data_IF_247933071720
#
_entry.id   IF_247933071720
#
_cell.length_a   1.000
_cell.length_b   1.000
_cell.length_c   1.000
_cell.angle_alpha   90.00
_cell.angle_beta   90.00
_cell.angle_gamma   90.00
#
_symmetry.space_group_name_H-M   'P 1'
#
loop_
_entity.id
_entity.type
_entity.pdbx_description
1 polymer ?
#
# COMPACT_ATOMS: atom_id res chain seq x y z
N UNK A 1 -28.28 1.31 10.64
CA UNK A 1 -26.74 1.19 9.74
C UNK A 1 -25.76 0.48 10.26
N UNK A 2 -25.10 0.93 11.69
CA UNK A 2 -24.05 0.50 12.33
C UNK A 2 -23.67 -1.33 12.49
N UNK A 3 -24.74 -1.67 12.37
CA UNK A 3 -25.46 -3.46 12.80
C UNK A 3 -25.08 -4.47 11.48
N UNK A 4 -24.91 -4.22 10.31
CA UNK A 4 -24.87 -4.59 9.40
C UNK A 4 -22.97 -4.50 8.57
N UNK A 5 -22.31 -3.54 9.29
CA UNK A 5 -20.51 -3.39 9.32
C UNK A 5 -19.37 -4.64 9.50
N UNK A 6 -19.52 -5.33 10.56
CA UNK A 6 -19.05 -6.03 10.74
C UNK A 6 -19.29 -7.76 9.93
N UNK A 7 -20.56 -7.86 9.31
CA UNK A 7 -20.97 -8.97 8.63
C UNK A 7 -20.26 -8.37 6.99
N UNK A 8 -20.47 -7.48 6.62
CA UNK A 8 -19.91 -7.24 5.34
C UNK A 8 -18.69 -7.32 4.95
N UNK A 9 -18.03 -6.66 6.13
CA UNK A 9 -16.31 -6.59 6.33
C UNK A 9 -15.58 -7.70 6.65
N UNK A 10 -16.92 -9.01 7.32
CA UNK A 10 -16.14 -10.28 7.13
C UNK A 10 -16.19 -11.04 5.57
N UNK A 11 -17.21 -10.73 5.43
CA UNK A 11 -17.66 -11.38 4.00
C UNK A 11 -17.00 -10.70 2.91
N UNK A 12 -15.78 -9.61 3.23
CA UNK A 12 -14.91 -9.22 2.62
C UNK A 12 -13.42 -9.89 2.94
N UNK A 13 -13.41 -9.89 3.66
CA UNK A 13 -11.86 -10.88 4.69
C UNK A 13 -11.79 -11.97 4.67
N UNK A 14 -13.03 -12.90 4.08
CA UNK A 14 -12.87 -14.07 3.53
C UNK A 14 -12.84 -14.31 2.27
N UNK A 15 -13.04 -13.25 1.35
CA UNK A 15 -12.26 -13.62 -0.35
C UNK A 15 -10.71 -13.29 -0.27
N UNK A 16 -10.23 -13.27 0.60
CA UNK A 16 -8.71 -12.65 0.60
C UNK A 16 -7.91 -13.39 1.21
N UNK A 17 -8.68 -14.35 2.74
CA UNK A 17 -7.78 -14.91 3.80
C UNK A 17 -7.29 -16.57 3.25
N UNK A 18 -6.15 -15.94 3.70
CA UNK A 18 -5.19 -17.32 3.29
C UNK A 18 -5.56 -18.38 5.02
N UNK A 19 -4.98 -19.25 4.09
CA UNK A 19 -4.62 -20.54 5.67
C UNK A 19 -3.92 -20.27 6.20
N UNK A 20 -2.60 -19.02 5.95
CA UNK A 20 -2.08 -18.66 6.77
C UNK A 20 -2.48 -17.39 7.69
N UNK A 21 -3.64 -17.24 7.43
CA UNK A 21 -4.32 -16.13 7.88
C UNK A 21 -4.16 -14.66 7.22
N UNK A 22 -4.44 -13.17 7.87
CA UNK A 22 -4.53 -12.09 6.94
C UNK A 22 -3.71 -11.98 6.15
N UNK A 23 -3.53 -11.53 4.88
CA UNK A 23 -2.47 -11.70 3.79
C UNK A 23 -1.05 -10.10 4.76
N UNK A 24 -1.77 -9.08 4.92
CA UNK A 24 -1.26 -8.12 6.21
C UNK A 24 -0.10 -8.66 6.82
N UNK A 25 -0.54 -9.42 7.59
CA UNK A 25 0.00 -10.35 8.46
C UNK A 25 1.01 -11.05 8.18
N UNK A 26 0.31 -11.82 7.45
CA UNK A 26 1.33 -13.01 6.97
C UNK A 26 2.69 -12.34 5.78
N UNK A 27 2.15 -11.32 4.95
CA UNK A 27 3.13 -10.92 4.78
C UNK A 27 4.13 -9.86 4.98
N UNK A 28 3.91 -9.08 6.61
CA UNK A 28 5.03 -8.70 7.35
C UNK A 28 5.61 -9.67 8.35
N UNK A 29 4.84 -10.84 8.66
CA UNK A 29 6.01 -11.55 9.20
C UNK A 29 6.75 -11.99 8.56
N UNK A 30 7.01 -12.41 6.80
CA UNK A 30 7.78 -12.67 6.60
C UNK A 30 9.01 -11.73 5.83
N UNK A 31 8.25 -11.02 5.41
CA UNK A 31 9.35 -9.48 5.85
C UNK A 31 10.41 -9.42 6.50
N UNK A 32 9.81 -9.17 7.56
CA UNK A 32 10.97 -9.55 8.85
C UNK A 32 11.49 -10.03 9.25
N UNK A 33 11.43 -11.85 8.68
CA UNK A 33 12.20 -12.88 8.37
C UNK A 33 13.50 -12.63 7.70
N UNK A 34 12.83 -12.28 6.18
CA UNK A 34 13.24 -11.98 5.26
C UNK A 34 14.32 -10.98 5.36
N UNK A 35 14.06 -9.92 6.32
CA UNK A 35 15.44 -8.94 6.62
C UNK A 35 16.17 -9.37 7.91
N UNK A 36 15.92 -9.57 8.79
CA UNK A 36 16.45 -10.83 10.01
C UNK A 36 18.04 -11.54 9.20
N UNK A 37 17.74 -11.72 8.40
CA UNK A 37 18.64 -12.57 7.17
C UNK A 37 20.00 -12.00 6.60
N UNK A 38 19.23 -10.66 6.61
CA UNK A 38 20.11 -9.60 6.45
C UNK A 38 20.78 -8.95 7.16
N UNK A 39 20.66 -8.48 8.24
CA UNK A 39 20.90 -7.55 8.76
C UNK A 39 21.57 -8.42 10.30
N UNK A 40 22.48 -8.08 11.25
CA UNK A 40 23.32 -8.39 12.12
C UNK A 40 22.93 -7.97 13.55
N UNK A 41 21.61 -6.95 13.33
CA UNK A 41 20.97 -6.94 14.18
C UNK A 41 19.92 -7.49 14.85
N UNK A 42 18.95 -7.58 15.83
CA UNK A 42 18.02 -8.07 16.33
C UNK A 42 16.39 -7.28 15.39
N UNK A 43 15.83 -8.57 14.60
CA UNK A 43 14.86 -7.79 13.47
C UNK A 43 13.15 -8.28 14.16
N UNK A 44 11.98 -7.23 14.60
CA UNK A 44 11.14 -7.69 15.32
C UNK A 44 9.86 -7.10 14.64
N UNK A 45 8.54 -7.74 14.10
CA UNK A 45 7.67 -7.26 13.82
C UNK A 45 6.52 -6.77 14.55
N UNK A 46 5.53 -5.88 14.54
CA UNK A 46 4.16 -5.61 15.41
C UNK A 46 3.54 -5.03 14.36
N UNK A 47 2.18 -5.65 15.03
CA UNK A 47 0.77 -5.07 14.28
C UNK A 47 0.66 -3.82 15.23
N UNK A 48 -0.01 -2.59 14.17
CA UNK A 48 -0.54 -1.52 15.07
C UNK A 48 -2.19 -2.16 15.47
N UNK A 49 -2.48 -2.61 15.11
CA UNK A 49 -4.06 -3.47 15.68
C UNK A 49 -3.84 -4.69 15.38
N UNK A 50 -4.11 -5.48 16.65
CA UNK A 50 -3.74 -7.28 17.07
C UNK A 50 -2.53 -7.18 17.46
N UNK A 51 -1.99 -8.43 17.29
CA UNK A 51 -0.83 -9.43 17.86
C UNK A 51 -0.02 -9.43 16.83
N UNK A 52 1.55 -9.14 17.03
CA UNK A 52 2.34 -9.15 18.25
C UNK A 52 2.18 -7.69 18.11
N UNK A 53 1.29 -7.28 19.64
CA UNK A 53 1.36 -5.35 19.76
C UNK A 53 2.23 -4.73 20.06
N UNK A 54 2.54 -3.40 19.02
CA UNK A 54 4.06 -3.09 19.36
C UNK A 54 4.27 -2.84 20.79
N UNK A 55 3.21 -2.52 21.66
CA UNK A 55 4.38 -2.38 22.87
C UNK A 55 4.63 -3.28 23.86
N UNK A 56 4.47 -4.81 23.02
CA UNK A 56 4.92 -6.16 23.58
C UNK A 56 6.53 -6.76 23.07
N UNK A 57 6.08 -6.15 21.99
CA UNK A 57 7.81 -6.08 20.67
C UNK A 57 8.23 -5.18 21.70
N UNK A 58 8.39 -3.77 21.67
CA UNK A 58 9.35 -2.94 21.94
C UNK A 58 9.90 -3.16 23.35
N UNK A 59 9.14 -4.05 24.50
CA UNK A 59 9.94 -4.61 26.09
C UNK A 59 11.22 -5.79 25.47
N UNK A 60 10.97 -6.01 24.06
CA UNK A 60 12.07 -6.94 23.58
C UNK A 60 13.30 -6.65 23.27
N UNK A 61 13.63 -5.27 22.82
CA UNK A 61 14.74 -4.91 22.01
C UNK A 61 14.88 -3.58 22.53
N UNK A 62 16.00 -3.93 22.93
CA UNK A 62 16.66 -2.93 22.98
C UNK A 62 17.35 -1.50 22.29
N UNK A 63 17.23 -0.52 22.44
CA UNK A 63 17.25 0.95 21.79
C UNK A 63 16.48 0.91 20.15
N UNK A 64 15.38 0.21 20.26
CA UNK A 64 14.98 0.05 18.77
C UNK A 64 14.83 1.28 18.10
N UNK A 65 14.71 0.95 16.43
CA UNK A 65 14.19 1.81 15.52
C UNK A 65 12.98 1.54 14.81
N UNK A 66 11.64 2.22 14.95
CA UNK A 66 10.78 1.91 14.34
C UNK A 66 10.43 2.60 13.28
N UNK A 67 10.20 1.38 12.29
CA UNK A 67 9.85 1.39 10.76
C UNK A 67 8.17 1.15 10.50
N UNK A 68 7.52 2.04 10.10
CA UNK A 68 6.04 2.21 10.26
C UNK A 68 5.95 1.45 8.49
N UNK A 69 5.85 0.56 7.45
CA UNK A 69 5.06 0.34 6.86
C UNK A 69 4.36 1.12 6.23
N UNK A 70 4.44 2.54 5.96
CA UNK A 70 3.41 3.65 5.62
C UNK A 70 4.44 4.33 5.29
N UNK A 71 4.68 4.26 3.89
CA UNK A 71 5.67 4.97 2.66
C UNK A 71 5.17 6.63 2.52
N UNK A 72 4.19 6.64 2.72
CA UNK A 72 3.39 8.23 3.13
C UNK A 72 3.05 8.68 4.11
N UNK A 73 3.61 9.99 4.96
CA UNK A 73 3.02 10.12 6.40
C UNK A 73 1.46 10.53 6.18
N UNK A 74 0.98 10.15 7.41
CA UNK A 74 -0.70 10.51 7.69
C UNK A 74 -0.83 9.85 9.28
N UNK A 75 -2.15 11.37 9.60
CA UNK A 75 -2.52 11.24 11.23
C UNK A 75 -3.05 10.01 11.47
N UNK A 76 -3.53 9.45 10.51
CA UNK A 76 -4.16 8.44 10.85
C UNK A 76 -3.67 7.12 10.88
N UNK A 77 -2.16 6.85 10.23
CA UNK A 77 -1.28 5.79 10.26
C UNK A 77 -0.28 6.07 10.93
N UNK A 78 0.89 6.45 10.51
CA UNK A 78 2.28 6.85 11.22
C UNK A 78 2.43 7.52 12.51
N UNK A 79 1.14 8.77 12.55
CA UNK A 79 1.10 9.20 13.58
C UNK A 79 0.43 8.26 14.91
N UNK A 80 -0.50 7.44 14.39
CA UNK A 80 -1.08 6.73 15.37
C UNK A 80 -0.06 5.71 16.15
N UNK A 81 1.27 5.06 14.92
CA UNK A 81 2.35 4.85 15.72
C UNK A 81 3.18 5.38 16.44
N UNK A 82 3.49 6.60 16.11
CA UNK A 82 3.89 7.45 17.37
C UNK A 82 3.78 7.45 18.53
N UNK A 83 2.48 7.21 18.70
CA UNK A 83 1.43 8.23 19.68
C UNK A 83 1.85 6.49 20.61
N UNK A 84 2.32 5.31 20.29
CA UNK A 84 2.39 3.98 20.99
C UNK A 84 3.85 3.90 21.88
N UNK A 85 4.94 4.99 21.02
CA UNK A 85 6.37 4.87 21.29
C UNK A 85 6.54 5.30 22.50
N UNK A 86 7.36 4.81 23.25
CA UNK A 86 7.90 5.78 24.49
C UNK A 86 9.13 6.74 24.29
N UNK A 87 8.99 7.83 24.98
CA UNK A 87 9.79 8.93 24.71
C UNK A 87 11.25 8.20 24.78
N UNK A 88 11.93 8.89 23.53
CA UNK A 88 13.08 8.59 22.69
C UNK A 88 13.32 7.89 21.86
N UNK A 89 12.59 6.91 21.70
CA UNK A 89 12.20 5.82 20.81
C UNK A 89 12.30 6.29 19.46
N UNK A 90 13.44 6.19 18.76
CA UNK A 90 13.62 6.39 17.27
C UNK A 90 12.53 5.97 15.86
N UNK A 91 12.21 6.59 14.99
CA UNK A 91 11.32 6.04 14.34
C UNK A 91 11.50 6.98 12.65
N UNK A 92 11.60 5.74 11.41
CA UNK A 92 10.93 6.37 10.18
C UNK A 92 9.83 6.92 9.99
N UNK A 93 9.29 8.21 9.69
CA UNK A 93 7.95 8.49 9.76
C UNK A 93 7.76 8.55 8.37
N UNK A 94 8.76 8.53 7.57
CA UNK A 94 8.16 8.72 6.12
C UNK A 94 9.31 8.02 5.08
N UNK A 95 9.14 7.09 4.25
CA UNK A 95 9.75 6.83 3.12
C UNK A 95 9.86 6.85 1.74
N UNK A 96 8.47 7.60 1.30
CA UNK A 96 7.70 7.87 0.01
C UNK A 96 8.31 8.32 -0.82
N UNK A 97 9.60 8.87 -0.98
CA UNK A 97 10.76 9.08 -2.09
C UNK A 97 12.07 8.43 -1.43
N UNK A 98 12.17 7.93 -1.03
CA UNK A 98 13.11 7.21 -1.14
C UNK A 98 14.20 6.38 -2.21
N UNK A 99 14.72 6.62 -2.18
CA UNK A 99 15.36 6.19 -4.15
C UNK A 99 15.21 4.69 -3.81
N UNK A 100 15.62 3.47 -3.23
CA UNK A 100 15.90 2.40 -2.99
C UNK A 100 14.24 1.68 -2.90
N UNK A 101 13.16 2.74 -1.90
CA UNK A 101 11.75 1.99 -2.40
C UNK A 101 11.28 2.21 -3.81
N UNK A 102 11.91 3.55 -4.36
CA UNK A 102 11.48 3.79 -5.69
C UNK A 102 11.28 2.58 -7.09
N UNK A 103 13.08 2.38 -6.51
CA UNK A 103 13.40 1.41 -7.29
C UNK A 103 13.03 0.00 -7.11
N UNK A 104 12.42 -0.30 -5.81
CA UNK A 104 11.73 -1.54 -5.92
C UNK A 104 10.60 -1.78 -6.29
N UNK A 105 10.08 -0.32 -6.33
CA UNK A 105 8.14 -0.64 -6.87
C UNK A 105 8.29 -0.49 -8.23
N UNK A 106 9.41 0.37 -9.25
CA UNK A 106 9.53 -0.02 -10.39
C UNK A 106 10.03 -1.36 -11.12
N UNK A 107 11.20 -1.55 -10.03
CA UNK A 107 10.85 -3.49 -10.63
C UNK A 107 10.11 -4.39 -10.56
N UNK A 108 9.39 -3.91 -9.75
CA UNK A 108 7.78 -5.04 -9.37
C UNK A 108 7.34 -4.34 -10.63
N UNK A 109 6.89 -3.42 -10.88
CA UNK A 109 6.07 -3.31 -12.09
C UNK A 109 6.26 -3.61 -13.39
N UNK A 110 8.16 -3.35 -13.16
CA UNK A 110 8.32 -4.35 -14.78
C UNK A 110 8.20 -5.91 -14.70
N UNK A 111 9.07 -6.35 -13.91
CA UNK A 111 8.78 -7.62 -13.71
C UNK A 111 7.40 -8.23 -14.26
N UNK A 112 6.07 -7.55 -13.56
CA UNK A 112 4.68 -7.70 -13.71
C UNK A 112 4.46 -7.68 -15.03
N UNK A 113 4.67 -6.18 -15.99
CA UNK A 113 4.65 -6.29 -17.40
C UNK A 113 5.65 -6.84 -17.91
N UNK A 114 6.94 -7.71 -18.34
CA UNK A 114 7.31 -8.66 -18.06
C UNK A 114 6.64 -9.85 -18.88
N UNK A 115 6.57 -10.35 -17.84
CA UNK A 115 5.35 -11.84 -17.65
C UNK A 115 3.32 -11.74 -18.27
N UNK A 116 3.48 -10.12 -18.43
CA UNK A 116 2.10 -10.29 -18.49
C UNK A 116 1.37 -9.41 -19.70
N UNK A 117 2.36 -8.39 -20.63
CA UNK A 117 2.38 -7.57 -21.23
C UNK A 117 2.15 -6.05 -19.99
N UNK A 118 2.33 -5.04 -21.01
CA UNK A 118 2.05 -3.32 -20.33
C UNK A 118 0.40 -3.11 -20.44
N UNK A 119 -0.43 -2.66 -19.81
CA UNK A 119 -1.71 -2.36 -20.42
C UNK A 119 -1.75 -0.63 -20.45
N UNK A 120 -2.46 -0.14 -21.38
CA UNK A 120 -2.77 1.13 -22.27
C UNK A 120 -2.57 2.25 -21.30
N UNK A 121 -3.00 1.57 -20.14
CA UNK A 121 -2.91 2.88 -19.15
C UNK A 121 -2.52 2.34 -17.47
N UNK A 122 -1.45 2.95 -16.65
CA UNK A 122 -1.03 3.00 -15.44
C UNK A 122 -1.85 3.85 -14.48
N UNK A 123 -2.39 3.22 -13.52
CA UNK A 123 -3.61 4.03 -12.56
C UNK A 123 -2.51 3.63 -11.31
N UNK A 124 -2.63 4.42 -10.77
CA UNK A 124 -1.96 4.54 -9.25
C UNK A 124 -2.83 5.24 -7.94
N UNK A 125 -3.11 3.91 -7.20
CA UNK A 125 -3.87 4.29 -6.36
C UNK A 125 -3.73 3.99 -5.02
N UNK A 126 -3.88 5.22 -4.34
CA UNK A 126 -3.48 5.24 -3.04
C UNK A 126 -4.97 5.22 -1.73
N UNK A 127 -4.68 4.72 -0.68
CA UNK A 127 -5.75 5.57 0.09
C UNK A 127 -6.30 6.55 0.25
N UNK A 128 -7.70 6.76 0.48
CA UNK A 128 -7.96 8.24 0.54
C UNK A 128 -8.07 8.94 1.35
N UNK A 129 -8.29 10.11 2.25
CA UNK A 129 -8.28 10.55 3.49
C UNK A 129 -9.53 11.58 3.23
N UNK A 130 -9.57 12.05 4.56
CA UNK A 130 -10.39 13.63 4.47
C UNK A 130 -9.36 14.53 3.79
N UNK A 131 -9.93 15.33 2.69
CA UNK A 131 -9.40 16.52 2.10
C UNK A 131 -8.90 16.96 3.11
N UNK A 132 -9.76 17.49 4.21
CA UNK A 132 -8.71 18.80 5.34
C UNK A 132 -7.91 18.10 5.87
N UNK A 133 -6.70 18.78 5.97
CA UNK A 133 -5.61 18.20 6.82
C UNK A 133 -4.76 17.28 6.39
N UNK A 134 -4.96 16.89 5.18
CA UNK A 134 -4.52 15.70 4.34
C UNK A 134 -3.49 16.39 2.99
N UNK A 135 -2.93 17.41 3.26
CA UNK A 135 -2.24 18.34 1.86
C UNK A 135 -0.88 17.47 2.04
N UNK A 136 -0.49 17.41 3.21
CA UNK A 136 0.98 16.26 3.05
C UNK A 136 0.73 15.33 2.47
N UNK A 137 0.25 14.59 2.97
CA UNK A 137 -0.28 13.03 2.61
C UNK A 137 -0.20 13.15 1.18
N UNK A 138 -1.29 14.15 0.66
CA UNK A 138 -1.19 13.83 -0.78
C UNK A 138 -0.12 14.25 -1.54
N UNK A 139 0.36 15.30 -1.28
CA UNK A 139 1.52 15.70 -1.58
C UNK A 139 3.03 14.66 -1.98
N UNK A 140 2.70 13.88 -0.94
CA UNK A 140 3.74 12.57 -0.69
C UNK A 140 3.19 11.57 -1.82
N UNK A 141 2.08 11.59 -1.93
CA UNK A 141 1.55 10.00 -2.65
C UNK A 141 1.91 10.76 -4.38
N UNK A 142 1.86 12.12 -4.07
CA UNK A 142 1.98 12.39 -5.90
C UNK A 142 3.40 12.17 -6.30
N UNK A 143 4.05 12.84 -5.23
CA UNK A 143 5.37 12.87 -5.25
C UNK A 143 6.03 11.21 -5.77
N UNK A 144 5.81 10.22 -5.10
CA UNK A 144 5.80 9.15 -5.06
C UNK A 144 5.33 8.04 -6.78
N UNK A 145 4.09 8.88 -6.69
CA UNK A 145 3.86 8.22 -8.25
C UNK A 145 4.64 8.88 -9.33
N UNK A 146 5.12 10.26 -9.19
CA UNK A 146 6.14 10.96 -10.45
C UNK A 146 7.43 10.40 -10.41
N UNK A 147 8.46 9.85 -9.14
CA UNK A 147 9.02 9.46 -9.02
C UNK A 147 8.41 7.89 -9.98
N UNK A 148 7.97 7.14 -8.84
CA UNK A 148 7.57 5.88 -10.04
C UNK A 148 7.52 5.93 -11.42
N UNK A 149 6.26 6.99 -12.10
CA UNK A 149 6.50 7.48 -13.41
C UNK A 149 8.03 7.75 -14.11
N UNK A 150 8.78 8.41 -13.70
CA UNK A 150 10.05 8.80 -14.28
C UNK A 150 10.75 7.06 -14.65
N UNK A 151 10.91 6.74 -13.06
CA UNK A 151 11.51 5.12 -12.80
C UNK A 151 10.77 4.33 -13.87
N UNK A 152 9.58 4.09 -14.39
CA UNK A 152 8.96 3.21 -15.66
C UNK A 152 9.18 4.03 -16.86
N UNK A 153 9.49 5.25 -16.98
CA UNK A 153 9.43 5.79 -18.10
C UNK A 153 8.19 5.63 -18.53
N UNK A 154 6.90 6.37 -17.65
CA UNK A 154 5.94 6.91 -18.14
C UNK A 154 5.32 8.01 -18.47
N UNK A 155 4.98 8.40 -19.46
CA UNK A 155 4.55 9.89 -19.45
C UNK A 155 2.97 10.23 -18.92
N UNK A 156 2.14 9.11 -19.28
CA UNK A 156 1.13 9.41 -18.99
C UNK A 156 0.93 8.17 -18.02
N UNK A 157 -0.05 8.68 -16.67
CA UNK A 157 -0.44 7.73 -15.59
C UNK A 157 -1.57 8.83 -14.84
N UNK A 158 -2.48 8.27 -14.20
CA UNK A 158 -3.49 8.72 -13.29
C UNK A 158 -3.48 8.69 -12.03
N UNK A 159 -3.42 9.10 -10.72
CA UNK A 159 -3.28 9.01 -9.43
C UNK A 159 -4.64 9.42 -9.02
N UNK A 160 -5.47 8.25 -7.75
CA UNK A 160 -6.47 8.19 -7.47
C UNK A 160 -6.45 7.88 -6.49
N UNK A 161 -7.39 8.17 -5.42
CA UNK A 161 -7.72 7.68 -3.96
C UNK A 161 -8.69 6.85 -3.56
N UNK A 162 -8.56 5.79 -3.32
CA UNK A 162 -9.29 4.65 -3.06
C UNK A 162 -9.87 4.79 -1.23
N UNK A 163 -10.71 3.76 -0.98
CA UNK A 163 -11.75 3.51 0.28
C UNK A 163 -12.44 4.79 0.90
N UNK A 164 -13.34 5.34 0.43
CA UNK A 164 -13.83 6.58 0.61
C UNK A 164 -15.11 6.05 1.26
N UNK A 165 -15.65 6.32 2.43
CA UNK A 165 -16.48 6.56 3.26
C UNK A 165 -17.32 7.62 4.43
N UNK A 166 -18.01 7.19 4.73
CA UNK A 166 -18.64 8.41 5.24
C UNK A 166 -19.17 9.70 4.40
N UNK A 167 -19.48 10.96 4.82
CA UNK A 167 -20.19 12.15 4.26
C UNK A 167 -19.26 13.35 4.29
N UNK A 168 -17.30 13.14 4.45
CA UNK A 168 -16.78 14.34 4.43
C UNK A 168 -16.03 14.17 3.03
N UNK A 169 -15.73 15.20 2.67
CA UNK A 169 -15.05 15.17 0.97
C UNK A 169 -13.69 14.51 1.75
N UNK A 170 -13.36 13.98 0.52
CA UNK A 170 -12.37 13.14 0.49
C UNK A 170 -11.20 13.45 -0.96
N UNK A 171 -9.94 13.26 -0.57
CA UNK A 171 -8.94 13.40 -1.84
C UNK A 171 -9.85 12.88 -2.69
N UNK A 172 -9.27 13.24 -3.96
CA UNK A 172 -9.71 13.37 -5.13
C UNK A 172 -8.39 12.92 -6.44
N UNK A 173 -9.24 12.52 -7.29
CA UNK A 173 -10.16 11.49 -8.32
C UNK A 173 -9.99 10.62 -7.40
N UNK A 174 -11.73 9.58 -7.16
CA UNK A 174 -11.54 8.17 -6.61
C UNK A 174 -11.55 6.99 -7.43
N UNK A 175 -10.94 6.22 -7.28
CA UNK A 175 -10.32 5.03 -7.79
C UNK A 175 -11.62 4.80 -8.51
N UNK A 176 -12.54 4.07 -8.40
CA UNK A 176 -13.46 3.36 -9.20
C UNK A 176 -14.37 4.28 -9.84
N UNK A 177 -14.84 5.23 -9.62
CA UNK A 177 -15.39 6.24 -10.71
C UNK A 177 -14.49 6.63 -11.82
N UNK A 178 -13.42 6.59 -11.67
CA UNK A 178 -12.59 6.86 -12.66
C UNK A 178 -12.18 5.97 -13.46
N UNK A 179 -12.19 4.58 -13.20
CA UNK A 179 -12.06 3.44 -13.57
C UNK A 179 -12.93 3.33 -14.51
N UNK A 180 -14.51 3.27 -14.13
CA UNK A 180 -15.73 3.74 -14.77
C UNK A 180 -15.74 4.31 -16.06
N UNK A 181 -15.21 5.41 -15.66
CA UNK A 181 -14.96 6.97 -16.70
C UNK A 181 -14.12 6.32 -17.72
N UNK A 182 -12.85 5.34 -17.51
CA UNK A 182 -11.81 5.08 -18.40
C UNK A 182 -12.51 4.06 -19.01
N UNK A 183 -13.35 3.29 -18.94
CA UNK A 183 -13.91 1.91 -19.63
C UNK A 183 -14.96 2.57 -20.61
N UNK A 184 -15.66 3.70 -19.55
CA UNK A 184 -16.99 4.32 -20.87
C UNK A 184 -16.55 4.91 -21.80
N UNK A 185 -15.20 5.53 -21.78
CA UNK A 185 -13.80 5.96 -22.69
C UNK A 185 -13.66 5.19 -23.48
N UNK A 186 -14.01 4.20 -24.03
CA UNK A 186 -13.10 2.78 -24.49
C UNK A 186 -11.45 2.25 -24.03
N UNK A 187 -11.12 2.38 -22.87
CA UNK A 187 -9.87 1.72 -21.95
C UNK A 187 -10.54 0.35 -22.13
N UNK A 188 -9.61 -0.58 -22.79
CA UNK A 188 -9.84 -1.79 -23.10
C UNK A 188 -9.05 -2.42 -21.80
N UNK A 189 -7.73 -1.83 -21.32
CA UNK A 189 -6.89 -2.55 -20.55
C UNK A 189 -6.29 -1.55 -19.35
N UNK A 190 -6.33 -1.86 -18.18
CA UNK A 190 -5.77 -0.65 -17.08
C UNK A 190 -4.88 -1.65 -16.00
N UNK A 191 -3.46 -1.14 -16.21
CA UNK A 191 -2.93 -1.65 -14.96
C UNK A 191 -3.00 -0.43 -13.84
N UNK A 192 -3.65 -1.09 -12.05
CA UNK A 192 -2.99 -0.50 -11.35
C UNK A 192 -1.92 -1.03 -10.06
N UNK A 193 -1.65 0.32 -9.76
CA UNK A 193 -0.88 -0.01 -9.09
C UNK A 193 -1.11 0.32 -7.57
N UNK A 194 -0.65 -0.06 -6.40
CA UNK A 194 -1.08 0.50 -4.71
C UNK A 194 0.13 1.07 -4.14
N UNK A 195 0.91 2.23 -4.94
CA UNK A 195 2.33 2.60 -4.20
C UNK A 195 2.07 3.01 -2.56
N UNK A 196 0.73 3.23 -2.08
CA UNK A 196 0.85 3.39 -0.51
C UNK A 196 0.87 2.11 0.11
N UNK A 197 1.07 1.04 -0.45
CA UNK A 197 1.06 -0.58 0.41
C UNK A 197 1.98 -1.21 -0.02
N UNK A 198 2.58 -2.00 1.01
CA UNK A 198 3.96 -2.25 1.10
C UNK A 198 3.63 -3.81 0.59
N UNK A 199 2.65 -4.16 1.44
CA UNK A 199 2.01 -5.73 1.21
C UNK A 199 0.30 -5.76 0.74
N UNK A 200 0.23 -6.71 0.19
CA UNK A 200 -1.23 -6.88 -0.05
C UNK A 200 -1.98 -7.09 1.00
N UNK A 201 -2.91 -6.41 1.11
CA UNK A 201 -4.16 -6.46 1.82
C UNK A 201 -5.11 -6.30 1.27
N UNK A 202 -6.36 -6.61 2.41
CA UNK A 202 -7.96 -5.58 1.98
C UNK A 202 -7.97 -5.21 0.67
N UNK A 203 -7.51 -3.94 0.89
CA UNK A 203 -7.35 -2.48 0.38
C UNK A 203 -7.25 -2.95 -0.92
N UNK A 204 -6.01 -4.01 -1.40
CA UNK A 204 -5.53 -3.95 -2.50
C UNK A 204 -6.40 -5.14 -2.96
N UNK A 205 -6.43 -6.34 -2.79
CA UNK A 205 -6.79 -7.65 -3.34
C UNK A 205 -8.38 -7.80 -3.12
N UNK A 206 -9.20 -7.23 -2.41
CA UNK A 206 -10.59 -7.32 -2.38
C UNK A 206 -11.22 -5.72 -3.56
N UNK A 207 -10.69 -4.88 -2.76
CA UNK A 207 -11.24 -3.33 -3.17
C UNK A 207 -10.99 -2.93 -4.57
N UNK A 208 -9.45 -3.18 -4.63
CA UNK A 208 -8.83 -3.20 -6.08
C UNK A 208 -8.99 -4.16 -7.17
N UNK A 209 -8.46 -5.56 -6.56
CA UNK A 209 -8.83 -6.92 -7.12
C UNK A 209 -10.01 -7.35 -7.89
N UNK A 210 -10.90 -7.53 -6.76
CA UNK A 210 -12.14 -7.95 -7.23
C UNK A 210 -13.26 -6.92 -7.32
N UNK A 211 -13.63 -5.47 -6.45
CA UNK A 211 -14.57 -4.52 -6.49
C UNK A 211 -14.67 -3.95 -7.89
N UNK A 212 -13.10 -3.25 -7.62
CA UNK A 212 -12.79 -1.78 -8.51
C UNK A 212 -12.74 -2.94 -10.30
N UNK A 213 -11.81 -3.75 -10.03
CA UNK A 213 -11.96 -4.92 -11.28
C UNK A 213 -13.50 -5.20 -12.34
N UNK A 214 -14.65 -5.40 -11.26
CA UNK A 214 -15.94 -5.70 -11.86
C UNK A 214 -16.36 -4.34 -12.12
N UNK A 215 -16.24 -2.92 -11.40
CA UNK A 215 -16.60 -1.96 -11.61
C UNK A 215 -16.37 -1.51 -13.21
N UNK A 216 -14.68 -1.58 -13.59
CA UNK A 216 -13.99 -1.75 -14.84
C UNK A 216 -14.86 -2.60 -15.86
N UNK A 217 -14.83 -3.75 -15.32
CA UNK A 217 -15.84 -4.80 -16.17
C UNK A 217 -17.35 -4.69 -17.00
N UNK A 218 -17.51 -3.92 -16.17
CA UNK A 218 -19.29 -3.81 -16.12
C UNK A 218 -19.28 -2.45 -16.69
N UNK A 219 -18.91 -1.64 -16.28
CA UNK A 219 -18.65 -0.37 -17.24
C UNK A 219 -17.92 -0.74 -19.01
N UNK A 220 -17.72 -1.61 -19.50
CA UNK A 220 -17.09 -1.75 -20.76
C UNK A 220 -16.02 -2.27 -21.11
N UNK A 221 -14.75 -2.10 -19.39
CA UNK A 221 -14.01 -2.47 -19.94
C UNK A 221 -13.52 -3.57 -20.15
N UNK A 222 -12.32 -4.39 -20.56
CA UNK A 222 -12.01 -5.63 -20.86
C UNK A 222 -11.33 -6.09 -20.18
N UNK A 223 -10.03 -6.02 -19.18
CA UNK A 223 -8.89 -6.13 -18.33
C UNK A 223 -8.44 -5.44 -17.32
N UNK A 224 -9.21 -5.31 -16.40
CA UNK A 224 -8.03 -4.80 -14.90
C UNK A 224 -7.08 -5.67 -14.29
N UNK A 225 -6.14 -5.22 -14.40
CA UNK A 225 -4.99 -6.00 -13.57
C UNK A 225 -4.03 -5.07 -12.40
N UNK A 226 -4.69 -5.61 -11.26
CA UNK A 226 -3.69 -5.58 -9.91
C UNK A 226 -2.57 -6.09 -10.03
N UNK A 227 -1.48 -4.98 -10.11
CA UNK A 227 0.69 -5.66 -9.89
C UNK A 227 -0.09 -5.88 -8.42
N UNK A 228 0.42 -6.49 -8.21
CA UNK A 228 1.20 -7.21 -6.63
C UNK A 228 1.75 -6.39 -5.59
N UNK A 229 1.73 -5.94 -4.92
CA UNK A 229 2.25 -5.08 -3.99
C UNK A 229 3.55 -5.84 -3.83
N UNK A 230 4.67 -5.24 -3.35
CA UNK A 230 5.91 -5.57 -3.01
C UNK A 230 6.38 -6.84 -1.94
N UNK A 231 5.39 -6.85 -1.35
CA UNK A 231 5.66 -8.38 -0.38
C UNK A 231 7.00 -8.34 -0.03
N UNK A 232 7.52 -9.77 -0.18
CA UNK A 232 8.15 -10.56 -0.15
C UNK A 232 9.63 -10.27 -1.14
N UNK A 233 9.38 -9.16 -2.30
CA UNK A 233 10.06 -9.15 -3.08
C UNK A 233 12.01 -8.63 -3.02
N UNK A 234 12.66 -9.31 -3.25
CA UNK A 234 14.11 -9.10 -3.28
C UNK A 234 14.47 -8.05 -3.13
N UNK A 235 14.05 -7.08 -4.21
CA UNK A 235 14.67 -5.62 -4.01
C UNK A 235 13.60 -4.89 -3.33
N UNK A 236 12.39 -5.64 -2.53
CA UNK A 236 11.77 -4.63 -1.19
C UNK A 236 13.03 -4.77 -0.20
N UNK A 237 13.03 -5.96 0.12
CA UNK A 237 13.71 -6.30 1.57
C UNK A 237 15.07 -5.43 1.42
N UNK A 238 15.89 -5.66 0.39
CA UNK A 238 17.12 -4.76 0.13
C UNK A 238 16.83 -3.40 0.50
N UNK A 239 15.27 -2.88 -0.09
CA UNK A 239 15.09 -1.25 -0.14
C UNK A 239 15.00 -1.19 1.83
N UNK A 240 14.06 -2.00 2.52
CA UNK A 240 13.80 -1.96 3.42
C UNK A 240 15.27 -1.72 4.99
N UNK A 241 15.75 -3.10 4.37
CA UNK A 241 17.27 -2.43 4.85
C UNK A 241 17.71 -0.99 4.81
N UNK A 242 18.00 -0.86 3.66
CA UNK A 242 18.52 0.47 3.56
C UNK A 242 18.23 1.66 4.31
N UNK A 243 16.34 1.53 4.49
CA UNK A 243 15.74 2.55 4.68
C UNK A 243 15.79 2.47 6.67
N UNK A 244 16.06 0.81 6.70
CA UNK A 244 16.46 0.98 8.10
C UNK A 244 17.49 1.28 8.74
N UNK A 245 18.49 1.97 7.92
CA UNK A 245 20.13 1.96 8.19
C UNK A 245 20.08 3.58 7.88
N UNK A 246 19.12 4.30 7.21
CA UNK A 246 19.46 6.14 7.00
C UNK A 246 19.35 6.67 8.33
#
# INVERSE_FOLDING_TARGET
MLRKRPEASAEKYQQVWTPEGSPLAVHTARQARLLRERMAIPVAYAMRYGEPAIRSVLETLDEPLVVPLYPQYSESTTATVADLLPPGVRMVEQFHDHPAYIAALAANVRRYWDAHGRGARLLMSFHGLPKRGSERYEGECRATAALLAQALKVDSYLVTFQSRFGYAEWLRPYTEPTLRELAAKGAQRVDVVCPGFVSDCLETLEEIGIAARKAFLDAGGRELRLVPCLNESPEWISALEQIARA
#
